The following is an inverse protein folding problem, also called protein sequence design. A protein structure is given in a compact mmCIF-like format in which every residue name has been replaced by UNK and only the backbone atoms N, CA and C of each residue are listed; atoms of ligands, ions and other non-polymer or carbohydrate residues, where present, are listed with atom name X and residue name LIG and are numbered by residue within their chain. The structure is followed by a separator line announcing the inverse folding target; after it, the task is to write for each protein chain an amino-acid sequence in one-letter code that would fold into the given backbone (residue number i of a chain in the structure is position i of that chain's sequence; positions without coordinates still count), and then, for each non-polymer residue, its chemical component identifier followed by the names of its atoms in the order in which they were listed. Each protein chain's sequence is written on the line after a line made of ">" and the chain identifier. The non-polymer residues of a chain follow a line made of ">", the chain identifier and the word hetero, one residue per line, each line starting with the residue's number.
data_IF_766546787780
#
_entry.id   IF_766546787780
#
_cell.length_a   1.000
_cell.length_b   1.000
_cell.length_c   1.000
_cell.angle_alpha   90.00
_cell.angle_beta   90.00
_cell.angle_gamma   90.00
#
_symmetry.space_group_name_H-M   'P 1'
#
loop_
_entity.id
_entity.type
_entity.pdbx_description
1 polymer ?
#
# COMPACT_ATOMS: atom_id res chain seq x y z
N UNK A 1 10.96 18.30 -13.62
CA UNK A 1 11.54 18.40 -12.42
C UNK A 1 9.95 19.96 -11.85
N UNK A 2 9.11 19.12 -10.86
CA UNK A 2 7.77 20.10 -10.55
C UNK A 2 8.16 20.86 -10.00
N UNK A 3 8.12 21.99 -9.97
CA UNK A 3 8.28 23.35 -9.16
C UNK A 3 7.42 23.11 -8.04
N UNK A 4 8.32 22.94 -6.54
CA UNK A 4 7.22 23.10 -5.02
C UNK A 4 7.28 24.80 -5.24
N UNK A 5 5.72 25.09 -5.01
CA UNK A 5 5.35 26.14 -5.03
C UNK A 5 5.88 26.72 -3.75
N UNK A 6 5.64 28.34 -3.38
CA UNK A 6 6.32 28.76 -2.48
C UNK A 6 5.64 28.90 -1.00
N UNK A 7 4.60 27.86 -0.92
CA UNK A 7 4.00 27.48 0.26
C UNK A 7 4.57 26.05 1.01
N UNK A 8 5.40 26.19 2.25
CA UNK A 8 5.64 25.05 2.65
C UNK A 8 4.41 24.38 2.73
N UNK A 9 4.69 23.03 2.70
CA UNK A 9 3.81 21.79 2.41
C UNK A 9 3.07 21.75 4.06
N UNK A 10 4.29 21.65 5.02
CA UNK A 10 3.61 21.33 6.47
C UNK A 10 2.67 22.21 6.41
N UNK A 11 2.68 23.70 6.06
CA UNK A 11 2.23 24.60 6.26
C UNK A 11 0.39 24.31 5.85
N UNK A 12 0.60 23.78 4.54
CA UNK A 12 -0.79 22.82 4.02
C UNK A 12 -1.28 21.89 4.48
N UNK A 13 -0.54 21.00 5.22
CA UNK A 13 -1.00 20.19 6.26
C UNK A 13 -1.70 20.15 7.40
N UNK A 14 -0.89 21.57 7.95
CA UNK A 14 -1.48 21.90 9.55
C UNK A 14 -2.34 23.56 8.97
N UNK A 15 -2.91 23.47 8.19
CA UNK A 15 -3.86 24.37 7.75
C UNK A 15 -5.25 23.51 8.23
N UNK A 16 -6.15 24.49 9.11
CA UNK A 16 -7.26 24.56 10.09
C UNK A 16 -7.76 23.63 9.23
N UNK A 17 -8.28 24.41 7.81
CA UNK A 17 -9.32 23.50 6.90
C UNK A 17 -8.89 22.24 6.45
N UNK A 18 -7.95 22.01 6.40
CA UNK A 18 -7.20 20.30 5.64
C UNK A 18 -7.13 19.61 6.72
N UNK A 19 -7.16 20.38 8.31
CA UNK A 19 -7.28 18.89 9.56
C UNK A 19 -8.51 18.89 9.74
N UNK A 20 -9.80 19.84 9.82
CA UNK A 20 -11.13 19.34 9.65
C UNK A 20 -11.54 18.81 8.67
N UNK A 21 -11.14 18.47 7.33
CA UNK A 21 -11.06 17.44 6.86
C UNK A 21 -10.88 16.21 7.01
N UNK A 22 -9.65 16.52 7.33
CA UNK A 22 -8.86 15.12 7.84
C UNK A 22 -9.81 14.24 8.95
N UNK A 23 -10.23 15.36 9.72
CA UNK A 23 -10.72 14.77 11.40
C UNK A 23 -12.03 13.96 10.79
N UNK A 24 -13.21 14.60 9.84
CA UNK A 24 -14.53 14.18 9.20
C UNK A 24 -14.12 12.95 8.74
N UNK A 25 -13.31 12.76 7.67
CA UNK A 25 -12.58 11.52 7.16
C UNK A 25 -12.25 10.76 8.38
N UNK A 26 -11.46 10.60 9.18
CA UNK A 26 -11.28 10.05 10.31
C UNK A 26 -12.76 9.55 11.47
N UNK A 27 -13.50 10.22 11.36
CA UNK A 27 -14.46 9.70 12.15
C UNK A 27 -15.67 8.83 11.34
N UNK A 28 -15.30 9.32 9.93
CA UNK A 28 -16.07 8.81 8.41
C UNK A 28 -16.02 7.18 8.56
N UNK A 29 -14.51 6.71 8.60
CA UNK A 29 -13.85 5.82 8.84
C UNK A 29 -14.02 4.78 9.73
N UNK A 30 -14.48 5.23 10.70
CA UNK A 30 -14.52 4.86 12.06
C UNK A 30 -13.31 4.05 12.79
N UNK A 31 -13.47 2.89 13.33
CA UNK A 31 -12.26 1.79 13.85
C UNK A 31 -11.85 2.32 14.74
N UNK A 32 -10.97 1.12 16.13
CA UNK A 32 -10.94 0.94 16.88
C UNK A 32 -9.78 2.34 17.51
N UNK A 33 -10.13 2.13 18.73
CA UNK A 33 -9.27 3.02 19.47
C UNK A 33 -7.79 2.54 19.74
N UNK A 34 -6.88 3.34 19.60
CA UNK A 34 -5.51 3.56 19.35
C UNK A 34 -5.21 2.74 21.26
N UNK A 35 -4.10 2.95 21.48
CA UNK A 35 -3.26 2.92 23.06
C UNK A 35 -4.13 3.48 24.03
N UNK A 36 -4.51 4.99 23.45
CA UNK A 36 -4.91 6.17 24.51
C UNK A 36 -6.21 5.46 24.58
N UNK A 37 -7.25 4.76 24.32
CA UNK A 37 -8.31 4.69 24.67
C UNK A 37 -9.24 5.27 24.05
N UNK A 38 -8.92 7.10 23.44
CA UNK A 38 -9.65 7.99 22.75
C UNK A 38 -10.18 6.93 21.87
N UNK A 39 -11.61 7.28 21.44
CA UNK A 39 -12.52 6.78 20.28
C UNK A 39 -12.77 7.88 18.89
N UNK A 40 -13.05 8.15 17.89
CA UNK A 40 -13.57 8.65 17.08
C UNK A 40 -14.58 9.44 17.64
N UNK A 41 -15.56 9.18 18.57
CA UNK A 41 -16.38 9.70 19.16
C UNK A 41 -16.38 11.48 19.95
N UNK A 42 -15.36 10.74 20.59
CA UNK A 42 -14.19 11.55 21.46
C UNK A 42 -13.25 12.64 21.13
N UNK A 43 -13.29 12.57 19.40
CA UNK A 43 -12.00 12.87 18.58
C UNK A 43 -12.51 15.05 18.72
N UNK A 44 -13.56 15.47 18.17
CA UNK A 44 -13.95 16.76 18.49
C UNK A 44 -13.51 17.37 19.84
N UNK A 45 -13.90 16.92 21.12
CA UNK A 45 -13.60 17.18 22.14
C UNK A 45 -12.09 17.19 22.36
N UNK A 46 -11.82 16.24 21.93
CA UNK A 46 -10.09 15.77 22.11
C UNK A 46 -9.61 17.26 21.38
N UNK A 47 -9.48 17.43 20.18
CA UNK A 47 -9.41 18.61 19.37
C UNK A 47 -9.47 19.79 19.32
N UNK A 48 -10.47 20.24 20.02
CA UNK A 48 -10.78 21.37 20.99
C UNK A 48 -9.93 21.71 21.64
N UNK A 49 -9.42 20.69 22.59
CA UNK A 49 -8.45 20.63 23.70
C UNK A 49 -7.23 20.89 23.34
N UNK A 50 -6.40 20.23 22.53
CA UNK A 50 -5.42 19.72 22.26
C UNK A 50 -4.81 20.02 20.57
N UNK A 51 -5.46 20.38 19.98
CA UNK A 51 -5.41 20.62 18.36
C UNK A 51 -4.39 21.81 18.45
N UNK A 52 -4.72 23.04 19.24
CA UNK A 52 -3.75 23.71 18.81
C UNK A 52 -1.81 23.71 19.00
N UNK A 53 -1.64 22.80 20.47
CA UNK A 53 -0.65 22.72 20.65
C UNK A 53 -0.48 21.18 19.83
N UNK A 54 -1.07 20.85 19.40
CA UNK A 54 -0.48 19.46 18.13
C UNK A 54 -0.05 20.07 16.33
N UNK A 55 -1.11 21.67 16.20
CA UNK A 55 -0.88 22.63 14.90
C UNK A 55 0.64 22.33 15.15
N UNK A 56 1.10 23.34 16.58
CA UNK A 56 2.44 23.92 16.58
C UNK A 56 3.68 23.04 16.81
N UNK A 57 3.31 21.80 17.21
CA UNK A 57 4.05 20.46 17.05
C UNK A 57 4.65 20.26 15.92
N UNK A 58 3.36 19.95 15.03
CA UNK A 58 3.38 19.87 13.76
C UNK A 58 4.23 20.99 12.70
N UNK A 59 4.19 21.84 13.09
CA UNK A 59 4.84 23.05 11.90
C UNK A 59 6.32 23.32 12.39
N UNK A 60 6.60 23.04 13.69
CA UNK A 60 7.92 22.67 14.72
C UNK A 60 8.75 21.60 13.97
N UNK A 61 8.04 20.70 13.69
CA UNK A 61 8.89 19.49 13.53
C UNK A 61 9.10 18.08 14.42
N UNK A 62 8.07 19.06 15.57
CA UNK A 62 8.53 18.04 17.28
C UNK A 62 7.98 17.01 17.13
N UNK A 63 6.37 16.86 16.31
CA UNK A 63 5.12 16.26 16.73
C UNK A 63 5.60 14.69 16.91
N UNK A 64 5.53 13.81 17.96
CA UNK A 64 6.11 12.96 18.13
C UNK A 64 4.64 12.00 18.45
N UNK A 65 4.46 10.80 17.13
CA UNK A 65 3.75 10.07 17.19
C UNK A 65 3.41 9.26 18.46
N UNK A 66 2.37 8.02 19.13
CA UNK A 66 2.30 7.55 19.86
C UNK A 66 2.25 6.00 19.16
N UNK A 67 3.39 4.87 20.09
CA UNK A 67 3.08 3.51 19.15
C UNK A 67 1.30 2.91 18.72
N UNK A 68 1.73 2.04 17.58
CA UNK A 68 0.59 1.78 17.18
C UNK A 68 0.00 0.65 18.10
N UNK A 69 -1.48 0.39 18.49
CA UNK A 69 -1.85 -1.01 19.17
C UNK A 69 -1.90 -2.39 17.80
N UNK A 70 -1.15 -2.79 18.38
CA UNK A 70 -0.64 -4.56 17.89
C UNK A 70 -2.30 -4.94 18.33
N UNK A 71 -3.43 -5.41 16.75
CA UNK A 71 -4.39 -6.02 16.88
C UNK A 71 -3.96 -7.37 16.08
N UNK A 72 -4.33 -8.55 16.74
CA UNK A 72 -4.29 -9.84 15.68
C UNK A 72 -5.40 -10.31 15.16
N UNK A 73 -5.98 -10.59 13.33
CA UNK A 73 -6.91 -10.61 13.46
C UNK A 73 -6.85 -12.11 12.94
N UNK A 74 -7.93 -12.99 12.52
CA UNK A 74 -7.60 -14.46 11.86
C UNK A 74 -7.66 -14.20 9.63
N UNK A 75 -6.64 -14.44 9.17
CA UNK A 75 -6.83 -14.48 7.55
C UNK A 75 -7.74 -15.53 7.50
N UNK A 76 -9.04 -15.25 6.14
CA UNK A 76 -9.73 -16.19 5.48
C UNK A 76 -9.34 -17.48 5.49
N UNK A 77 -7.86 -17.47 4.79
CA UNK A 77 -6.62 -18.44 4.25
C UNK A 77 -6.26 -19.53 5.26
N UNK A 78 -6.07 -18.62 6.25
CA UNK A 78 -5.42 -19.22 7.58
C UNK A 78 -4.71 -18.63 8.46
N UNK A 79 -4.00 -18.35 9.45
CA UNK A 79 -3.12 -17.50 10.13
C UNK A 79 -3.74 -16.34 10.37
N UNK A 80 -2.64 -15.74 11.12
CA UNK A 80 -2.90 -14.35 11.60
C UNK A 80 -2.79 -12.86 11.10
N UNK A 81 -3.35 -11.93 10.80
CA UNK A 81 -2.95 -10.95 10.09
C UNK A 81 -2.81 -9.61 11.59
N UNK A 82 -1.49 -9.14 11.46
CA UNK A 82 -1.46 -8.20 12.82
C UNK A 82 -1.67 -6.99 12.03
N UNK A 83 -2.10 -6.23 12.71
CA UNK A 83 -3.15 -4.91 12.57
C UNK A 83 -1.84 -3.99 13.54
N UNK A 84 -1.38 -2.84 13.49
CA UNK A 84 -1.11 -1.72 13.85
C UNK A 84 -2.11 -0.48 13.91
N UNK A 85 -2.96 -0.52 14.99
CA UNK A 85 -4.02 0.49 14.63
C UNK A 85 -3.15 1.77 15.77
N UNK A 86 -2.98 3.37 15.02
CA UNK A 86 -2.85 4.02 15.22
C UNK A 86 -3.84 5.08 16.29
N UNK A 87 -3.44 5.83 17.56
CA UNK A 87 -4.44 6.50 17.98
C UNK A 87 -5.26 7.99 17.31
N UNK A 88 -6.36 7.84 17.65
CA UNK A 88 -6.88 8.77 16.71
C UNK A 88 -6.39 10.21 15.90
N UNK A 89 -5.88 10.76 17.00
CA UNK A 89 -5.13 12.10 16.74
C UNK A 89 -4.25 11.62 15.51
N UNK A 90 -3.03 10.89 15.85
CA UNK A 90 -2.53 10.31 14.80
C UNK A 90 -2.79 9.99 12.94
N UNK A 91 -4.12 9.58 13.63
CA UNK A 91 -4.66 9.03 12.35
C UNK A 91 -5.58 10.60 11.72
N UNK A 92 -5.80 11.33 12.10
CA UNK A 92 -5.74 12.82 11.80
C UNK A 92 -4.86 13.13 11.36
N UNK A 93 -3.52 12.88 11.66
CA UNK A 93 -2.26 14.10 11.36
C UNK A 93 -2.13 13.16 9.97
N UNK A 94 -1.63 11.48 10.15
CA UNK A 94 -1.39 10.72 8.47
C UNK A 94 -2.60 11.09 8.02
N UNK A 95 -3.68 11.47 7.63
CA UNK A 95 -5.06 11.93 6.92
C UNK A 95 -4.33 13.19 6.01
N UNK A 96 -4.24 14.37 7.35
CA UNK A 96 -3.85 15.24 6.79
C UNK A 96 -2.44 15.48 5.63
N UNK A 97 -1.89 14.59 6.21
CA UNK A 97 -0.20 14.54 5.13
C UNK A 97 -1.02 13.86 3.91
N UNK A 98 -1.90 12.60 4.09
CA UNK A 98 -1.75 12.24 3.00
C UNK A 98 -2.88 12.90 1.73
N UNK A 99 -3.86 13.81 2.36
CA UNK A 99 -4.30 14.77 1.46
C UNK A 99 -3.71 15.99 0.75
N UNK A 100 -2.13 16.30 1.28
CA UNK A 100 -1.42 17.17 0.63
C UNK A 100 -0.88 16.54 -0.64
N UNK A 101 -0.07 15.48 0.04
CA UNK A 101 0.90 14.45 -0.40
C UNK A 101 0.50 13.51 -1.84
N UNK A 102 -0.98 12.97 -1.28
CA UNK A 102 -1.12 11.70 -2.55
C UNK A 102 -0.97 12.84 -3.90
N UNK A 103 -1.88 13.86 -4.05
CA UNK A 103 -2.11 14.92 -5.02
C UNK A 103 -0.87 15.00 -6.12
N UNK A 104 0.07 15.09 -5.20
CA UNK A 104 1.70 15.52 -5.89
C UNK A 104 2.12 14.03 -6.36
N UNK A 105 2.25 13.17 -5.60
CA UNK A 105 2.94 11.77 -5.20
C UNK A 105 1.98 10.59 -6.55
N UNK A 106 0.58 10.76 -6.70
CA UNK A 106 -0.27 9.71 -6.98
C UNK A 106 -0.30 9.61 -8.88
N UNK A 107 -0.33 10.33 -9.26
CA UNK A 107 -0.04 11.16 -11.15
C UNK A 107 1.36 10.31 -11.26
N UNK A 108 2.17 11.01 -10.84
CA UNK A 108 3.57 9.78 -11.08
C UNK A 108 3.76 8.34 -10.78
N UNK A 109 2.45 7.58 -10.60
CA UNK A 109 2.51 5.71 -10.58
C UNK A 109 2.96 5.66 -12.03
N UNK A 110 2.88 4.12 -12.11
CA UNK A 110 2.40 3.42 -13.21
C UNK A 110 1.00 3.18 -13.37
N UNK A 111 0.80 3.51 -14.67
CA UNK A 111 -0.43 3.21 -15.48
C UNK A 111 -1.27 2.01 -14.83
N UNK A 112 -0.62 1.05 -14.60
CA UNK A 112 -0.41 -0.89 -13.85
C UNK A 112 -0.49 -1.11 -12.28
N UNK A 113 -0.24 -0.01 -12.17
CA UNK A 113 -0.81 0.19 -10.60
C UNK A 113 -2.52 0.60 -10.16
N UNK A 114 -2.57 -0.22 -9.29
CA UNK A 114 -4.29 -0.41 -9.64
C UNK A 114 -4.44 0.07 -7.67
N UNK A 115 -3.86 -0.87 -6.88
CA UNK A 115 -4.07 -1.17 -5.33
C UNK A 115 -4.14 0.83 -4.95
N UNK A 116 -5.15 0.51 -3.70
CA UNK A 116 -5.46 1.87 -2.99
C UNK A 116 -5.09 3.02 -3.68
N UNK A 117 -5.19 3.41 -4.77
CA UNK A 117 -5.50 4.73 -5.86
C UNK A 117 -6.73 5.69 -5.97
N UNK A 118 -6.86 6.33 -5.65
CA UNK A 118 -8.03 6.88 -6.20
C UNK A 118 -8.28 7.11 -7.61
N UNK A 119 -9.91 6.75 -8.09
CA UNK A 119 -10.15 6.19 -9.21
C UNK A 119 -9.79 5.38 -10.12
N UNK A 120 -8.90 3.98 -9.12
CA UNK A 120 -8.44 2.78 -9.54
C UNK A 120 -9.00 1.32 -8.48
N UNK A 121 -9.42 0.47 -9.38
CA UNK A 121 -9.84 -0.80 -8.74
C UNK A 121 -9.29 -1.99 -8.85
N UNK A 122 -10.18 -3.00 -8.75
CA UNK A 122 -9.81 -4.05 -8.35
C UNK A 122 -10.25 -4.65 -10.42
N UNK A 123 -11.35 -4.23 -11.02
CA UNK A 123 -11.85 -5.16 -11.51
C UNK A 123 -11.25 -3.83 -12.86
N UNK A 124 -10.76 -3.36 -12.90
CA UNK A 124 -9.29 -2.01 -13.61
C UNK A 124 -8.25 -2.78 -14.05
N UNK A 125 -7.69 -3.18 -12.85
CA UNK A 125 -6.63 -4.38 -12.90
C UNK A 125 -7.26 -5.66 -13.60
N UNK A 126 -8.24 -6.44 -13.58
CA UNK A 126 -8.37 -7.51 -13.99
C UNK A 126 -8.60 -7.12 -15.28
N UNK A 127 -9.42 -6.54 -16.03
CA UNK A 127 -9.48 -6.14 -17.47
C UNK A 127 -8.39 -6.17 -18.27
N UNK A 128 -7.18 -5.04 -17.56
CA UNK A 128 -6.19 -5.29 -18.31
C UNK A 128 -5.15 -6.46 -18.24
N UNK A 129 -5.20 -7.15 -17.19
CA UNK A 129 -5.05 -8.80 -17.04
C UNK A 129 -5.65 -9.41 -18.53
N UNK A 130 -6.35 -9.84 -18.65
CA UNK A 130 -7.57 -10.08 -19.56
C UNK A 130 -6.73 -9.78 -20.64
N UNK A 131 -7.14 -8.30 -21.25
CA UNK A 131 -6.06 -7.89 -22.62
C UNK A 131 -5.08 -8.59 -22.69
N UNK A 132 -4.11 -8.75 -21.69
CA UNK A 132 -2.63 -9.65 -21.76
C UNK A 132 -2.62 -10.45 -22.61
N UNK A 133 -3.93 -11.28 -21.53
CA UNK A 133 -3.93 -12.90 -22.56
C UNK A 133 -4.96 -13.22 -23.36
N UNK A 134 -5.72 -12.24 -24.32
CA UNK A 134 -6.63 -11.40 -25.31
C UNK A 134 -5.43 -11.79 -26.47
N UNK A 135 -4.18 -10.59 -26.40
CA UNK A 135 -3.01 -10.48 -27.25
C UNK A 135 -1.89 -11.72 -27.05
N UNK A 136 -2.14 -12.68 -25.89
CA UNK A 136 -1.22 -13.96 -26.50
C UNK A 136 -0.38 -13.97 -25.29
N UNK A 137 0.02 -13.38 -23.80
CA UNK A 137 0.57 -13.34 -23.16
C UNK A 137 0.23 -14.53 -22.31
N UNK A 138 0.12 -15.76 -22.93
CA UNK A 138 -0.14 -17.20 -22.05
C UNK A 138 0.31 -18.04 -21.08
N UNK A 139 1.34 -17.20 -20.63
CA UNK A 139 2.11 -17.44 -19.24
C UNK A 139 1.65 -16.41 -18.26
N UNK A 140 1.64 -16.72 -17.31
CA UNK A 140 1.82 -15.68 -15.93
C UNK A 140 2.82 -16.18 -15.22
N UNK A 141 3.39 -15.42 -14.76
CA UNK A 141 4.17 -15.12 -13.72
C UNK A 141 3.81 -14.06 -12.71
N UNK A 142 3.32 -15.36 -11.09
CA UNK A 142 2.39 -14.48 -10.71
C UNK A 142 3.71 -14.63 -9.44
N UNK A 143 3.59 -13.32 -8.91
CA UNK A 143 4.56 -12.95 -7.54
C UNK A 143 3.74 -12.07 -6.20
N UNK A 144 4.05 -13.36 -5.14
CA UNK A 144 3.89 -12.73 -3.76
C UNK A 144 5.29 -12.01 -3.13
N UNK A 145 4.75 -10.96 -2.60
CA UNK A 145 5.83 -10.52 -1.50
C UNK A 145 5.62 -11.26 -0.05
N UNK A 146 6.87 -11.53 0.92
CA UNK A 146 6.65 -12.21 1.65
C UNK A 146 6.78 -11.14 3.10
N UNK A 147 5.29 -10.88 3.64
CA UNK A 147 5.63 -10.09 5.02
C UNK A 147 5.87 -8.41 4.25
N UNK A 148 5.49 -8.17 3.40
CA UNK A 148 5.87 -6.95 2.52
C UNK A 148 5.50 -5.64 3.29
N UNK A 149 4.70 -5.41 4.16
CA UNK A 149 4.44 -4.42 5.05
C UNK A 149 5.43 -4.60 6.12
N UNK A 150 6.11 -5.78 6.37
CA UNK A 150 6.74 -5.58 7.67
C UNK A 150 7.78 -5.47 7.47
N UNK A 151 8.37 -5.59 6.22
CA UNK A 151 9.66 -5.87 5.70
C UNK A 151 10.51 -4.37 4.73
N UNK A 152 9.39 -3.15 4.18
CA UNK A 152 9.75 -2.13 4.01
C UNK A 152 10.53 -1.42 4.54
N UNK A 153 11.92 -1.13 3.94
CA UNK A 153 13.03 -0.46 4.34
C UNK A 153 12.91 1.17 4.47
N UNK A 154 13.18 1.49 5.67
CA UNK A 154 12.86 2.90 6.08
C UNK A 154 13.36 3.98 5.47
N UNK A 155 15.06 3.80 5.55
CA UNK A 155 15.94 4.75 4.68
C UNK A 155 15.54 4.76 3.13
N UNK A 156 15.54 3.39 2.49
CA UNK A 156 14.89 3.45 0.88
C UNK A 156 14.12 3.87 0.77
N UNK A 157 12.80 4.00 1.22
CA UNK A 157 11.56 4.39 1.43
C UNK A 157 12.16 6.27 1.32
N UNK A 158 12.48 6.38 2.54
CA UNK A 158 12.87 7.96 2.63
C UNK A 158 12.77 8.65 1.60
N UNK A 159 14.35 7.68 1.04
CA UNK A 159 14.97 8.24 -0.16
C UNK A 159 14.18 8.38 -1.15
N UNK A 160 12.95 7.58 -1.61
CA UNK A 160 12.10 7.46 -3.02
C UNK A 160 11.23 8.46 -2.62
N UNK A 161 10.60 9.15 -1.45
CA UNK A 161 9.47 10.06 -1.06
C UNK A 161 10.42 11.15 -1.42
N UNK A 162 11.98 11.41 -0.79
CA UNK A 162 12.63 12.13 -1.01
C UNK A 162 12.79 13.04 -2.43
N UNK A 163 11.89 11.99 -3.39
CA UNK A 163 11.95 12.55 -5.19
C UNK A 163 10.83 13.54 -5.11
N UNK A 164 9.88 13.24 -4.18
CA UNK A 164 8.76 13.64 -4.54
C UNK A 164 8.56 15.18 -3.73
N UNK A 165 8.72 15.06 -2.25
CA UNK A 165 8.32 15.55 -1.34
C UNK A 165 9.91 16.17 -0.94
N UNK A 166 10.27 17.61 -1.30
CA UNK A 166 11.51 18.44 -0.37
C UNK A 166 11.46 19.05 0.78
N UNK A 167 10.09 18.87 1.27
CA UNK A 167 9.79 19.45 2.48
C UNK A 167 10.25 19.04 3.83
N UNK A 168 11.36 19.40 4.21
CA UNK A 168 12.45 18.68 5.61
C UNK A 168 11.29 18.18 6.59
N UNK A 169 10.13 19.17 6.96
CA UNK A 169 9.66 18.78 8.23
C UNK A 169 8.40 17.97 7.84
N UNK A 170 7.68 17.55 6.68
CA UNK A 170 6.72 16.92 6.19
C UNK A 170 7.63 15.10 6.14
N UNK A 171 8.52 15.17 5.40
CA UNK A 171 9.40 13.90 5.74
C UNK A 171 9.95 13.20 7.28
N UNK A 172 10.69 14.22 7.83
CA UNK A 172 10.67 14.15 9.28
C UNK A 172 9.74 13.40 10.05
N UNK A 173 8.14 13.60 9.66
CA UNK A 173 6.89 13.35 10.60
C UNK A 173 6.47 12.09 9.90
N UNK A 174 6.92 12.10 8.48
CA UNK A 174 6.74 10.71 8.10
C UNK A 174 7.82 9.57 8.40
N UNK A 175 8.66 10.24 8.87
CA UNK A 175 9.61 9.14 9.97
C UNK A 175 9.43 9.04 10.94
N UNK A 176 9.04 10.31 11.69
CA UNK A 176 8.29 9.73 13.46
C UNK A 176 7.62 8.66 13.59
N UNK A 177 6.26 8.67 12.27
CA UNK A 177 5.62 7.63 12.14
C UNK A 177 6.22 6.62 11.70
N UNK A 178 6.79 6.44 10.73
CA UNK A 178 7.65 4.76 10.60
C UNK A 178 8.34 4.37 12.43
N UNK A 179 8.34 4.87 13.11
CA UNK A 179 9.46 4.85 13.84
C UNK A 179 8.77 4.57 15.31
N UNK A 180 7.72 4.83 15.50
CA UNK A 180 6.50 5.14 16.51
C UNK A 180 6.31 4.30 17.57
N UNK A 181 6.86 3.20 16.73
CA UNK A 181 6.86 1.54 17.12
C UNK A 181 5.45 0.74 17.59
N UNK A 182 5.21 -0.18 18.18
CA UNK A 182 3.78 -1.25 18.08
C UNK A 182 3.86 -1.46 19.87
N UNK A 183 2.91 -0.90 20.07
CA UNK A 183 2.40 -1.51 21.68
C UNK A 183 1.90 -2.92 21.26
N UNK A 184 2.39 -3.95 22.18
CA UNK A 184 1.55 -5.27 22.24
C UNK A 184 1.12 -5.59 23.87
N UNK A 185 0.23 -5.20 24.03
CA UNK A 185 -0.69 -5.39 25.23
C UNK A 185 -0.12 -4.40 26.25
N UNK A 186 1.28 -4.91 26.77
CA UNK A 186 2.33 -3.49 27.79
C UNK A 186 3.57 -3.75 27.42
N UNK A 187 3.81 -4.43 26.49
CA UNK A 187 5.46 -4.48 25.91
C UNK A 187 5.45 -3.75 24.62
N UNK A 188 6.25 -2.30 24.89
CA UNK A 188 6.79 -1.82 23.64
C UNK A 188 7.93 -2.62 22.86
N UNK A 189 7.64 -2.17 21.19
CA UNK A 189 8.52 -3.18 20.33
C UNK A 189 8.24 -1.90 19.45
N UNK A 190 10.32 -1.94 19.31
CA UNK A 190 10.58 -0.88 18.31
C UNK A 190 10.37 -1.34 17.06
N UNK A 191 10.22 0.27 15.93
CA UNK A 191 9.93 -0.80 14.83
C UNK A 191 11.36 -0.38 14.23
N UNK A 192 12.11 -1.07 13.39
CA UNK A 192 13.28 -0.80 12.82
C UNK A 192 12.71 -1.12 11.30
N UNK A 193 12.08 -1.46 10.55
CA UNK A 193 11.31 -1.57 8.89
C UNK A 193 10.01 -1.83 8.98
N UNK A 194 9.33 -2.03 7.86
CA UNK A 194 8.30 -1.89 7.65
C UNK A 194 7.59 -0.50 8.12
N UNK A 195 5.85 -0.95 7.44
CA UNK A 195 5.14 0.13 7.86
C UNK A 195 3.59 -0.42 8.53
N UNK A 196 2.84 0.35 9.65
CA UNK A 196 1.91 -0.12 10.13
C UNK A 196 1.08 -0.65 8.91
N UNK A 197 0.19 -2.02 8.80
CA UNK A 197 -0.97 -2.32 8.77
C UNK A 197 -1.84 -1.28 9.13
N UNK A 198 -3.14 -0.63 9.09
CA UNK A 198 -3.39 0.20 9.15
C UNK A 198 -3.47 1.72 9.53
N UNK A 199 -2.58 2.04 9.23
CA UNK A 199 -1.93 3.62 9.00
C UNK A 199 -2.70 3.76 7.99
N UNK A 200 -2.99 5.40 7.98
CA UNK A 200 -3.90 5.87 7.01
C UNK A 200 -2.85 6.32 5.94
N UNK A 201 -1.66 6.55 6.14
CA UNK A 201 -0.49 6.72 5.17
C UNK A 201 0.18 6.01 4.36
N UNK A 202 -0.16 4.34 5.38
CA UNK A 202 0.74 2.99 4.91
C UNK A 202 0.77 2.72 3.23
N UNK A 203 -0.83 2.93 2.80
CA UNK A 203 -0.73 2.23 1.55
C UNK A 203 0.15 3.09 0.32
N UNK A 204 -0.23 4.62 0.74
CA UNK A 204 0.47 5.43 -0.07
C UNK A 204 2.22 5.63 -0.34
N UNK A 205 2.40 5.09 1.06
CA UNK A 205 3.77 4.97 1.19
C UNK A 205 4.34 3.84 0.60
N UNK A 206 3.51 2.29 1.04
CA UNK A 206 3.64 1.32 -0.15
C UNK A 206 3.47 1.39 -1.47
N UNK A 207 3.07 1.78 -2.14
CA UNK A 207 3.01 2.50 -3.30
C UNK A 207 3.92 3.42 -4.05
N UNK A 208 4.67 3.84 -3.14
CA UNK A 208 5.85 4.87 -3.43
C UNK A 208 7.14 3.38 -3.44
N UNK A 209 7.12 2.91 -2.73
CA UNK A 209 8.41 1.94 -2.38
C UNK A 209 8.16 0.80 -3.46
N UNK A 210 7.06 0.39 -3.89
CA UNK A 210 6.82 -0.37 -5.15
C UNK A 210 6.78 0.26 -6.25
N UNK A 211 6.51 0.97 -6.62
CA UNK A 211 6.66 2.11 -7.78
C UNK A 211 7.72 1.92 -8.40
N UNK A 212 9.21 1.68 -7.86
CA UNK A 212 10.42 1.20 -8.31
C UNK A 212 10.67 -0.32 -8.80
N UNK A 213 9.77 -0.95 -8.48
CA UNK A 213 9.57 -2.53 -9.09
C UNK A 213 8.68 -1.97 -10.23
N UNK A 214 7.62 -1.31 -10.47
CA UNK A 214 6.59 -0.80 -11.69
C UNK A 214 7.48 -0.15 -12.88
N UNK A 215 8.56 0.83 -12.32
CA UNK A 215 9.65 1.69 -13.60
C UNK A 215 10.73 0.50 -13.91
N UNK A 216 11.10 -0.39 -12.56
CA UNK A 216 11.94 -0.97 -13.58
C UNK A 216 11.29 -2.15 -14.66
N UNK A 217 9.73 -2.88 -14.00
CA UNK A 217 9.57 -3.17 -14.99
C UNK A 217 8.78 -2.82 -16.53
N UNK A 218 8.48 -1.85 -16.64
CA UNK A 218 8.08 -0.79 -17.59
C UNK A 218 9.57 -0.46 -18.48
N UNK A 219 10.80 0.03 -17.75
CA UNK A 219 12.00 -0.25 -18.64
C UNK A 219 12.28 -1.25 -19.29
N UNK A 220 12.17 -2.75 -18.67
CA UNK A 220 12.21 -3.30 -18.86
C UNK A 220 11.04 -4.09 -20.49
N UNK A 221 10.40 -3.28 -20.34
CA UNK A 221 9.30 -3.74 -21.17
C UNK A 221 8.18 -4.92 -21.25
N UNK A 222 8.76 -5.05 -19.97
CA UNK A 222 7.46 -6.40 -19.39
C UNK A 222 5.84 -5.60 -19.08
N UNK A 223 4.88 -6.68 -19.79
CA UNK A 223 3.52 -6.63 -19.34
C UNK A 223 3.04 -6.95 -17.91
N UNK A 224 2.56 -5.99 -17.03
CA UNK A 224 2.39 -6.48 -15.69
C UNK A 224 1.07 -6.09 -15.34
N UNK A 225 0.42 -6.36 -14.10
CA UNK A 225 -0.49 -5.28 -13.66
C UNK A 225 -0.23 -5.56 -11.83
N UNK A 226 -0.26 -4.53 -10.94
CA UNK A 226 -0.26 -4.72 -10.02
C UNK A 226 -1.01 -3.86 -9.13
N UNK A 227 -1.23 -4.46 -7.75
CA UNK A 227 -2.67 -3.99 -6.79
C UNK A 227 -2.00 -4.29 -5.62
N UNK A 228 -1.47 -3.38 -4.71
CA UNK A 228 -0.57 -3.52 -3.21
C UNK A 228 0.55 -4.27 -4.41
N UNK A 229 0.74 -5.40 -3.17
CA UNK A 229 2.34 -6.09 -2.98
C UNK A 229 1.38 -7.07 -3.69
N UNK A 230 0.77 -7.27 -4.36
CA UNK A 230 -0.09 -8.28 -5.11
C UNK A 230 0.47 -8.14 -6.36
N UNK A 231 1.04 -8.69 -7.47
CA UNK A 231 1.32 -8.54 -8.87
C UNK A 231 1.64 -9.85 -9.89
N UNK A 232 1.55 -9.53 -11.18
CA UNK A 232 1.38 -10.58 -11.64
C UNK A 232 2.39 -10.06 -12.84
N UNK A 233 2.99 -10.82 -13.68
CA UNK A 233 3.68 -10.64 -15.16
C UNK A 233 3.39 -11.28 -16.32
N UNK A 234 3.13 -11.04 -17.16
CA UNK A 234 2.68 -11.42 -18.23
C UNK A 234 3.12 -11.86 -19.87
N UNK A 235 3.61 -12.80 -20.16
CA UNK A 235 4.93 -13.52 -21.19
C UNK A 235 4.01 -14.34 -22.15
N UNK A 236 5.27 -14.73 -22.48
CA UNK A 236 4.65 -15.61 -23.55
C UNK A 236 4.78 -17.12 -23.94
N UNK A 237 5.82 -17.88 -23.54
CA UNK A 237 6.23 -18.85 -23.41
C UNK A 237 6.92 -19.09 -21.64
N UNK A 238 6.59 -20.27 -21.16
CA UNK A 238 7.14 -20.43 -19.57
C UNK A 238 8.34 -20.24 -19.85
N UNK A 239 8.99 -20.32 -20.65
CA UNK A 239 10.82 -20.49 -20.15
C UNK A 239 11.46 -18.78 -20.31
N UNK A 240 10.46 -18.11 -20.82
CA UNK A 240 10.31 -16.55 -20.75
C UNK A 240 10.06 -16.26 -19.11
N UNK A 241 8.98 -16.52 -18.60
CA UNK A 241 8.16 -16.85 -17.29
C UNK A 241 9.36 -16.98 -15.86
N UNK A 242 10.08 -18.02 -16.31
CA UNK A 242 11.19 -18.33 -14.92
C UNK A 242 12.33 -17.67 -15.55
N UNK A 243 12.72 -17.19 -16.52
CA UNK A 243 13.98 -16.12 -16.32
C UNK A 243 13.58 -14.83 -16.23
N UNK A 244 12.07 -14.25 -16.24
CA UNK A 244 11.50 -13.19 -16.07
C UNK A 244 11.54 -12.85 -14.39
N UNK A 245 11.05 -14.21 -13.90
CA UNK A 245 10.43 -14.98 -12.39
C UNK A 245 12.24 -14.36 -11.77
N UNK A 246 12.92 -15.25 -12.02
CA UNK A 246 14.53 -15.31 -11.50
C UNK A 246 14.93 -13.94 -11.59
N UNK A 247 14.80 -13.12 -12.56
CA UNK A 247 15.48 -11.93 -12.75
C UNK A 247 14.72 -10.81 -12.01
N UNK A 248 13.40 -10.71 -11.72
CA UNK A 248 12.35 -9.77 -10.86
C UNK A 248 13.16 -9.74 -9.68
N UNK A 249 13.35 -11.33 -9.04
CA UNK A 249 13.48 -11.84 -8.04
C UNK A 249 14.79 -10.86 -7.24
N UNK A 250 15.99 -11.25 -8.40
CA UNK A 250 17.25 -10.88 -7.93
C UNK A 250 16.92 -8.64 -7.28
N UNK A 251 16.15 -8.60 -8.24
CA UNK A 251 16.00 -6.87 -8.49
C UNK A 251 14.92 -6.66 -6.57
N UNK A 252 13.91 -7.45 -6.62
CA UNK A 252 13.68 -7.03 -5.49
C UNK A 252 14.26 -7.56 -4.01
N UNK A 253 15.03 -8.25 -4.59
CA UNK A 253 16.34 -8.73 -2.69
C UNK A 253 16.84 -7.80 -3.18
N UNK A 254 17.87 -7.92 -4.12
CA UNK A 254 18.99 -7.09 -4.29
C UNK A 254 18.89 -5.36 -4.31
N UNK A 255 17.52 -4.64 -4.95
CA UNK A 255 17.68 -3.22 -5.06
C UNK A 255 16.60 -2.94 -3.97
N UNK A 256 15.62 -4.05 -3.67
CA UNK A 256 14.07 -2.95 -2.83
C UNK A 256 14.61 -3.94 -1.48
N UNK A 257 15.27 -4.71 -1.62
CA UNK A 257 16.02 -5.38 -0.03
C UNK A 257 14.24 -5.77 0.51
N UNK A 258 13.60 -6.54 -0.41
CA UNK A 258 12.11 -7.49 0.11
C UNK A 258 12.46 -8.75 -0.16
N UNK A 259 11.37 -9.92 0.08
CA UNK A 259 11.87 -11.29 0.08
C UNK A 259 10.86 -11.52 -0.82
N UNK A 260 10.71 -12.03 -1.80
CA UNK A 260 9.88 -13.03 -2.49
C UNK A 260 9.34 -14.31 -1.75
N UNK A 261 7.95 -14.43 -1.86
CA UNK A 261 7.69 -15.81 -1.25
C UNK A 261 7.84 -16.63 -2.17
N UNK A 262 8.33 -17.67 -2.00
CA UNK A 262 9.03 -18.63 -2.81
C UNK A 262 8.06 -19.79 -3.29
N UNK A 263 7.28 -20.07 -1.94
CA UNK A 263 6.29 -20.99 -2.17
C UNK A 263 4.99 -20.75 -2.61
N UNK A 264 4.38 -19.42 -2.78
CA UNK A 264 3.75 -18.86 -3.21
C UNK A 264 3.63 -17.77 -5.00
N UNK A 265 5.09 -17.55 -5.01
CA UNK A 265 5.16 -17.24 -6.74
C UNK A 265 5.85 -18.17 -7.01
N UNK A 266 5.45 -18.30 -8.67
CA UNK A 266 5.21 -19.69 -9.89
C UNK A 266 4.88 -18.79 -10.89
N UNK A 267 5.51 -19.89 -12.15
CA UNK A 267 5.22 -19.78 -13.50
C UNK A 267 3.89 -20.57 -13.71
N UNK A 268 2.59 -19.69 -14.07
CA UNK A 268 1.46 -20.47 -14.20
C UNK A 268 1.15 -19.98 -15.67
N UNK A 269 -0.42 -20.84 -16.17
CA UNK A 269 -1.01 -20.21 -16.99
C UNK A 269 -2.32 -19.09 -16.73
N UNK A 270 -2.99 -18.71 -17.46
CA UNK A 270 -4.04 -17.68 -17.15
C UNK A 270 -5.22 -18.77 -16.29
N UNK A 271 -5.85 -19.92 -16.55
CA UNK A 271 -6.11 -20.40 -16.28
C UNK A 271 -6.34 -20.93 -14.78
N UNK A 272 -4.96 -21.22 -14.33
CA UNK A 272 -4.45 -21.85 -12.85
C UNK A 272 -3.72 -20.62 -12.22
N UNK A 273 -3.88 -19.23 -12.72
CA UNK A 273 -3.26 -18.04 -11.70
C UNK A 273 -4.77 -17.64 -10.80
N UNK A 274 -4.72 -17.08 -9.83
CA UNK A 274 -5.91 -16.50 -8.80
C UNK A 274 -5.05 -15.16 -8.40
N UNK A 275 -5.57 -14.01 -9.40
CA UNK A 275 -5.49 -13.09 -9.27
C UNK A 275 -6.37 -12.64 -8.64
N UNK A 276 -6.49 -11.43 -7.60
CA UNK A 276 -7.55 -11.21 -7.05
C UNK A 276 -8.47 -11.97 -6.79
N UNK A 277 -8.91 -12.71 -6.50
CA UNK A 277 -10.40 -13.99 -5.71
C UNK A 277 -10.59 -14.67 -7.62
N UNK A 278 -10.14 -13.76 -8.44
CA UNK A 278 -10.34 -14.72 -10.11
C UNK A 278 -9.32 -14.99 -10.62
N UNK A 279 -9.97 -16.22 -11.33
CA UNK A 279 -9.58 -16.84 -12.31
C UNK A 279 -9.84 -16.12 -13.81
N UNK A 280 -8.86 -16.20 -15.01
CA UNK A 280 -9.51 -15.94 -16.07
C UNK A 280 -8.94 -17.44 -16.84
N UNK A 281 -10.36 -17.15 -18.12
CA UNK A 281 -10.39 -18.43 -18.36
C UNK A 281 -10.49 -18.09 -19.87
N UNK A 282 -10.42 -19.01 -21.21
CA UNK A 282 -10.97 -18.63 -22.33
C UNK A 282 -12.36 -19.35 -22.90
N UNK A 283 -13.15 -18.10 -23.16
CA UNK A 283 -14.45 -19.00 -23.73
C UNK A 283 -14.83 -18.71 -25.36
N UNK A 284 -14.81 -19.22 -26.20
CA UNK A 284 -14.81 -18.51 -27.58
C UNK A 284 -14.51 -18.08 -28.15
N UNK A 285 -12.79 -17.80 -28.24
CA UNK A 285 -11.76 -16.57 -28.35
C UNK A 285 -11.88 -15.42 -27.60
N UNK A 286 -12.90 -15.23 -26.88
CA UNK A 286 -13.18 -14.30 -25.62
C UNK A 286 -12.12 -15.02 -24.33
N UNK A 287 -10.88 -13.58 -23.50
CA UNK A 287 -10.90 -13.84 -23.06
C UNK A 287 -11.91 -13.11 -21.39
N UNK A 288 -12.56 -14.18 -20.31
CA UNK A 288 -13.32 -13.97 -19.50
C UNK A 288 -12.63 -14.07 -17.81
N UNK A 289 -13.00 -13.19 -16.85
CA UNK A 289 -12.43 -13.56 -15.22
C UNK A 289 -13.68 -13.92 -14.86
N UNK A 290 -13.31 -15.18 -14.12
CA UNK A 290 -14.49 -16.06 -12.95
C UNK A 290 -14.05 -15.65 -12.25
N UNK A 291 -15.01 -15.38 -11.35
CA UNK A 291 -15.32 -15.07 -10.04
C UNK A 291 -14.73 -16.41 -9.09
N UNK A 292 -13.64 -17.28 -8.15
CA UNK A 292 -13.64 -18.40 -7.74
C UNK A 292 -15.00 -18.18 -7.04
N UNK A 293 -16.07 -17.70 -6.61
CA UNK A 293 -17.22 -18.69 -6.02
C UNK A 293 -18.10 -19.30 -6.49
N UNK A 294 -17.70 -18.50 -8.50
CA UNK A 294 -19.19 -19.29 -9.34
C UNK A 294 -18.27 -20.60 -9.54
N UNK A 295 -16.80 -20.60 -9.78
CA UNK A 295 -16.47 -22.28 -10.33
C UNK A 295 -16.93 -23.06 -9.39
N UNK A 296 -17.15 -22.78 -8.17
CA UNK A 296 -17.97 -23.68 -7.39
C UNK A 296 -18.91 -24.48 -7.60
N UNK A 297 -19.69 -23.11 -7.74
CA UNK A 297 -21.23 -23.98 -8.15
C UNK A 297 -21.38 -24.88 -9.54
N UNK A 298 -20.60 -24.90 -10.21
CA UNK A 298 -20.73 -25.56 -11.53
C UNK A 298 -20.24 -26.67 -11.19
N UNK A 299 -19.18 -27.44 -10.60
CA UNK A 299 -18.79 -28.79 -10.10
C UNK A 299 -19.59 -29.65 -9.59
N UNK A 300 -20.81 -28.97 -8.80
CA UNK A 300 -22.01 -29.93 -8.12
C UNK A 300 -23.31 -30.35 -8.85
N UNK A 301 -22.75 -30.28 -10.01
CA UNK A 301 -23.68 -31.21 -10.87
C UNK A 301 -23.55 -31.90 -12.49
N UNK A 302 -23.18 -33.08 -11.81
CA UNK A 302 -23.38 -34.21 -12.32
C UNK A 302 -23.12 -35.54 -11.62
#
# INVERSE_FOLDING_TARGET
>A
MMKQDSISLINQIANSDNLKLASKKVYQNKGAAGIDGVTVHELDAHLIKYGQQMIEKMRAGTYQPQPVKLVSIPKDNGGIRNLGIPVVRDRVVQQAILQVIEPIIDPSFSTYSYGFRKGRNAHQAIKQAEQYVSEGYKTIVDCDLRNYFDTVHHQKLMNYLNYYIQDKIVLRLIWNFLKAGIMDGNVFIENYKGTPQGGVISPLLANVYLNQLDRELEKRGHRFVRYADDFCIYVKTPRAGERVLKSVTTFIEGNLRLEINTEKSKVTTPAKAKFLGFTIWKTQGKSEAAHLRRLNSSSVTD
#
